data_IF_413830965992
#
_entry.id   IF_413830965992
#
_cell.length_a   1.000
_cell.length_b   1.000
_cell.length_c   1.000
_cell.angle_alpha   90.00
_cell.angle_beta   90.00
_cell.angle_gamma   90.00
#
_symmetry.space_group_name_H-M   'P 1'
#
loop_
_entity.id
_entity.type
_entity.pdbx_description
1 polymer ?
#
# COMPACT_ATOMS: atom_id res chain seq x y z
N UNK A 1 4.53 -29.16 21.23
CA UNK A 1 4.31 -28.76 19.54
C UNK A 1 3.67 -27.31 19.17
N UNK A 2 5.22 -26.55 19.07
CA UNK A 2 4.56 -25.13 18.19
C UNK A 2 5.70 -24.19 17.03
N UNK A 3 7.10 -24.27 17.95
CA UNK A 3 8.05 -23.75 17.22
C UNK A 3 8.25 -23.57 15.89
N UNK A 4 8.52 -25.15 15.64
CA UNK A 4 9.28 -25.90 14.62
C UNK A 4 7.84 -25.56 13.44
N UNK A 5 6.56 -25.63 13.50
CA UNK A 5 5.81 -25.20 12.98
C UNK A 5 5.52 -23.73 12.25
N UNK A 6 5.65 -23.32 13.25
CA UNK A 6 5.57 -21.60 13.24
C UNK A 6 7.15 -21.00 12.64
N UNK A 7 8.28 -21.91 12.30
CA UNK A 7 9.31 -21.63 11.78
C UNK A 7 9.31 -22.26 10.14
N UNK A 8 8.11 -23.12 10.15
CA UNK A 8 8.38 -23.78 8.81
C UNK A 8 6.64 -22.78 8.21
N UNK A 9 5.56 -22.65 8.77
CA UNK A 9 5.18 -21.66 8.28
C UNK A 9 5.56 -20.20 7.38
N UNK A 10 6.72 -20.12 8.41
CA UNK A 10 7.13 -18.85 7.98
C UNK A 10 8.10 -18.90 6.68
N UNK A 11 8.80 -19.94 6.92
CA UNK A 11 9.87 -20.30 5.33
C UNK A 11 8.71 -20.28 4.12
N UNK A 12 7.52 -20.78 4.13
CA UNK A 12 6.64 -20.93 3.28
C UNK A 12 6.17 -19.68 2.95
N UNK A 13 5.89 -18.82 3.85
CA UNK A 13 5.60 -17.48 3.40
C UNK A 13 6.50 -17.14 2.64
N UNK A 14 7.46 -16.69 3.19
CA UNK A 14 8.58 -16.16 2.41
C UNK A 14 9.00 -16.97 0.82
N UNK A 15 8.34 -17.95 0.80
CA UNK A 15 9.02 -18.57 -0.57
C UNK A 15 7.84 -17.91 -1.49
N UNK A 16 6.63 -17.90 -0.76
CA UNK A 16 5.39 -17.35 -1.62
C UNK A 16 6.12 -16.01 -1.67
N UNK A 17 6.55 -15.35 -1.32
CA UNK A 17 6.72 -13.91 -1.18
C UNK A 17 7.74 -13.51 -2.34
N UNK A 18 8.69 -14.38 -2.41
CA UNK A 18 10.13 -14.44 -3.50
C UNK A 18 9.48 -14.95 -4.96
N UNK A 19 8.32 -15.98 -4.75
CA UNK A 19 7.75 -16.12 -5.94
C UNK A 19 6.57 -15.08 -6.49
N UNK A 20 5.84 -14.31 -5.30
CA UNK A 20 4.94 -13.24 -5.96
C UNK A 20 6.18 -12.36 -6.73
N UNK A 21 7.12 -11.72 -5.58
CA UNK A 21 8.36 -11.02 -6.78
C UNK A 21 8.14 -10.98 -8.00
N UNK A 22 8.45 -12.39 -8.44
CA UNK A 22 9.15 -12.90 -9.77
C UNK A 22 7.50 -12.96 -10.58
N UNK A 23 6.73 -13.04 -10.34
CA UNK A 23 5.56 -12.64 -10.57
C UNK A 23 5.04 -10.90 -11.25
N UNK A 24 5.19 -10.10 -10.36
CA UNK A 24 5.13 -8.98 -10.18
C UNK A 24 6.04 -8.18 -11.13
N UNK A 25 7.26 -8.74 -11.50
CA UNK A 25 8.21 -8.20 -12.19
C UNK A 25 7.66 -8.68 -13.46
N UNK A 26 6.99 -9.64 -13.95
CA UNK A 26 6.82 -10.10 -15.13
C UNK A 26 5.62 -9.27 -16.12
N UNK A 27 4.66 -8.80 -15.36
CA UNK A 27 3.66 -7.90 -15.37
C UNK A 27 3.49 -6.33 -15.49
N UNK A 28 4.60 -5.77 -15.10
CA UNK A 28 4.88 -4.87 -14.87
C UNK A 28 6.03 -4.65 -16.36
N UNK A 29 5.87 -2.90 -16.88
CA UNK A 29 6.39 -2.45 -17.49
C UNK A 29 7.95 -2.39 -17.01
N UNK A 30 8.89 -2.77 -18.11
CA UNK A 30 9.95 -2.98 -18.05
C UNK A 30 11.15 -2.12 -17.27
N UNK A 31 11.09 -0.76 -17.24
CA UNK A 31 10.98 0.29 -16.99
C UNK A 31 10.98 0.18 -15.07
N UNK A 32 9.50 -0.03 -14.37
CA UNK A 32 9.18 -0.06 -13.72
C UNK A 32 9.95 -1.60 -13.00
N UNK A 33 9.83 -2.51 -13.44
CA UNK A 33 10.14 -4.11 -13.00
C UNK A 33 11.42 -3.70 -12.66
N UNK A 34 12.39 -2.90 -13.51
CA UNK A 34 14.05 -2.78 -13.31
C UNK A 34 14.22 -2.23 -12.01
N UNK A 35 13.87 -1.61 -11.77
CA UNK A 35 13.76 -0.18 -10.55
C UNK A 35 13.22 -1.16 -9.12
N UNK A 36 12.28 -1.62 -9.71
CA UNK A 36 11.87 -2.71 -8.12
C UNK A 36 12.35 -3.99 -7.88
N UNK A 37 12.68 -4.36 -9.16
CA UNK A 37 14.12 -5.54 -9.10
C UNK A 37 14.97 -5.18 -8.16
N UNK A 38 15.76 -4.19 -8.20
CA UNK A 38 17.00 -3.92 -7.83
C UNK A 38 16.27 -3.42 -6.39
N UNK A 39 15.78 -3.51 -5.64
CA UNK A 39 15.02 -2.49 -4.32
C UNK A 39 15.34 -4.03 -4.05
N UNK A 40 15.05 -3.45 -2.41
CA UNK A 40 15.51 -4.18 -1.44
C UNK A 40 14.06 -5.32 -0.51
N UNK A 41 13.86 -6.19 -0.16
CA UNK A 41 12.67 -6.53 -0.04
C UNK A 41 12.54 -7.44 1.35
N UNK A 42 11.15 -6.67 1.80
CA UNK A 42 11.38 -6.98 3.25
C UNK A 42 10.32 -8.21 3.50
N UNK A 43 10.28 -9.23 4.10
CA UNK A 43 9.69 -10.55 4.03
C UNK A 43 8.73 -10.83 5.21
N UNK A 44 8.26 -11.88 5.15
CA UNK A 44 8.08 -12.22 6.87
C UNK A 44 9.00 -12.86 7.64
N UNK A 45 9.16 -12.36 8.97
CA UNK A 45 8.41 -12.41 9.80
C UNK A 45 8.14 -10.52 9.98
N UNK A 46 9.47 -9.82 9.11
CA UNK A 46 9.21 -8.06 9.92
C UNK A 46 7.94 -7.72 9.00
N UNK A 47 7.77 -7.94 7.45
CA UNK A 47 6.75 -7.58 7.21
C UNK A 47 5.66 -6.97 7.80
N UNK A 48 5.29 -8.14 8.50
CA UNK A 48 3.77 -8.64 9.26
C UNK A 48 4.40 -7.49 10.45
N UNK A 49 5.07 -6.92 11.11
CA UNK A 49 5.45 -6.21 11.96
C UNK A 49 5.13 -4.74 11.68
N UNK A 50 5.77 -4.61 10.01
CA UNK A 50 5.40 -3.41 9.64
C UNK A 50 4.42 -2.74 9.48
N UNK A 51 3.30 -3.59 8.88
CA UNK A 51 1.87 -3.34 8.92
C UNK A 51 1.25 -3.56 10.55
N UNK A 52 0.99 -4.44 10.93
CA UNK A 52 0.98 -4.28 12.75
C UNK A 52 1.16 -2.89 13.14
N UNK A 53 2.37 -1.97 13.19
CA UNK A 53 2.45 -1.07 13.03
C UNK A 53 1.83 0.14 12.57
N UNK A 54 1.57 0.18 11.11
CA UNK A 54 0.54 1.10 10.65
C UNK A 54 -1.15 0.87 11.10
N UNK A 55 -1.30 -0.65 10.78
CA UNK A 55 -2.38 -0.47 11.98
C UNK A 55 -3.11 -0.04 13.52
N UNK A 56 -1.73 -0.05 14.31
CA UNK A 56 -1.83 0.18 15.72
C UNK A 56 -1.47 1.94 15.58
N UNK A 57 -1.02 2.53 14.98
CA UNK A 57 -1.08 3.73 14.72
C UNK A 57 -3.06 4.46 14.36
N UNK A 58 -3.46 3.49 13.85
CA UNK A 58 -4.94 3.90 14.17
C UNK A 58 -5.78 2.43 14.56
N UNK A 59 -5.63 2.83 15.69
CA UNK A 59 -6.56 1.89 16.57
C UNK A 59 -6.79 0.45 16.22
N UNK A 60 -6.53 -0.35 15.52
CA UNK A 60 -6.95 -1.18 14.30
C UNK A 60 -8.15 -0.72 13.56
N UNK A 61 -8.54 0.38 13.23
CA UNK A 61 -9.66 0.73 12.73
C UNK A 61 -9.48 1.01 11.32
N UNK A 62 -8.27 1.31 10.75
CA UNK A 62 -7.96 1.79 9.49
C UNK A 62 -9.15 0.96 8.16
N UNK A 63 -9.73 -0.43 8.41
CA UNK A 63 -11.13 -1.15 7.71
C UNK A 63 -12.07 -0.83 8.37
N UNK A 64 -12.45 -0.17 9.17
CA UNK A 64 -13.51 -0.16 9.99
C UNK A 64 -14.36 1.36 9.84
N UNK A 65 -15.89 1.13 9.56
CA UNK A 65 -16.46 1.81 9.43
C UNK A 65 -16.02 3.30 10.10
N UNK A 66 -15.69 3.20 11.94
CA UNK A 66 -15.70 4.43 12.78
C UNK A 66 -14.82 4.73 12.18
N UNK A 67 -13.67 4.25 11.58
CA UNK A 67 -12.13 5.01 10.72
C UNK A 67 -12.69 5.98 10.15
N UNK A 68 -13.59 6.32 9.28
CA UNK A 68 -14.49 7.64 8.96
C UNK A 68 -14.98 8.62 9.58
N UNK A 69 -15.35 8.19 10.93
CA UNK A 69 -15.67 8.85 12.02
C UNK A 69 -14.94 9.53 12.60
N UNK A 70 -14.03 8.74 12.76
CA UNK A 70 -13.09 8.97 14.13
C UNK A 70 -11.78 10.06 13.31
N UNK A 71 -11.48 9.41 12.39
CA UNK A 71 -10.00 10.45 11.52
C UNK A 71 -10.55 10.54 10.25
N UNK A 72 -11.69 11.41 9.93
CA UNK A 72 -11.95 11.87 9.00
C UNK A 72 -11.21 12.81 8.07
N UNK A 73 -10.38 13.79 8.79
CA UNK A 73 -9.40 14.81 8.68
C UNK A 73 -8.40 13.91 7.52
N UNK A 74 -8.33 12.60 7.83
CA UNK A 74 -6.85 12.07 7.16
C UNK A 74 -7.53 11.28 6.15
N UNK A 75 -8.71 10.96 5.76
CA UNK A 75 -9.53 10.40 4.51
C UNK A 75 -10.26 11.16 3.74
N UNK A 76 -9.70 10.43 2.25
CA UNK A 76 -10.24 11.10 1.15
C UNK A 76 -11.04 10.11 0.49
N UNK A 77 -11.89 10.36 -0.02
CA UNK A 77 -12.56 9.41 -0.76
C UNK A 77 -13.31 10.18 -2.44
N UNK A 78 -12.67 8.83 -3.31
CA UNK A 78 -12.87 9.23 -4.30
C UNK A 78 -13.53 7.94 -5.25
N UNK A 79 -14.55 8.40 -6.27
CA UNK A 79 -15.67 7.81 -7.34
C UNK A 79 -14.06 7.50 -8.63
N UNK A 80 -13.05 8.10 -9.25
CA UNK A 80 -12.37 8.31 -10.45
C UNK A 80 -11.29 7.69 -10.33
N UNK A 81 -10.54 6.67 -10.80
CA UNK A 81 -9.55 6.63 -10.92
C UNK A 81 -8.31 7.84 -11.05
N UNK A 82 -8.84 8.53 -12.04
CA UNK A 82 -8.07 9.70 -12.73
C UNK A 82 -8.07 10.36 -10.96
N UNK A 83 -8.86 10.98 -10.66
CA UNK A 83 -8.72 11.61 -9.15
C UNK A 83 -7.95 11.31 -8.25
N UNK A 84 -7.89 9.99 -8.09
CA UNK A 84 -6.90 8.93 -7.05
C UNK A 84 -5.50 9.53 -7.71
N UNK A 85 -5.32 9.19 -8.87
CA UNK A 85 -3.66 9.11 -9.69
C UNK A 85 -3.16 10.87 -9.61
N UNK A 86 -4.03 11.80 -9.68
CA UNK A 86 -3.94 13.35 -10.00
C UNK A 86 -3.59 13.36 -8.15
N UNK A 87 -4.66 12.94 -7.53
CA UNK A 87 -4.22 13.68 -5.93
C UNK A 87 -2.98 13.22 -5.25
N UNK A 88 -2.71 11.48 -5.56
CA UNK A 88 -1.30 11.10 -5.36
C UNK A 88 -0.45 11.80 -5.98
N UNK A 89 -0.03 11.71 -7.22
CA UNK A 89 1.04 12.41 -7.57
C UNK A 89 1.06 14.05 -7.56
N UNK A 90 0.29 14.61 -6.77
CA UNK A 90 0.28 15.77 -6.35
C UNK A 90 0.50 15.85 -4.81
N UNK A 91 0.77 14.67 -4.28
CA UNK A 91 1.57 14.75 -2.93
C UNK A 91 3.26 14.77 -2.67
N UNK A 92 3.91 16.27 -2.45
CA UNK A 92 4.99 16.14 -2.20
C UNK A 92 5.55 15.37 -0.91
N UNK A 93 6.90 14.94 -1.63
CA UNK A 93 7.26 13.61 0.08
C UNK A 93 8.57 14.00 -0.37
N UNK A 94 9.45 13.82 0.76
CA UNK A 94 10.74 13.81 0.37
C UNK A 94 11.51 13.31 -0.19
N UNK A 95 12.77 13.00 -0.49
CA UNK A 95 13.54 12.58 -1.13
C UNK A 95 14.26 11.18 0.21
N UNK A 96 13.57 10.48 -0.19
CA UNK A 96 13.47 9.17 1.27
C UNK A 96 13.22 8.51 0.71
N UNK A 97 13.65 7.31 1.15
CA UNK A 97 13.10 5.52 1.11
C UNK A 97 12.22 5.32 1.59
N UNK A 98 11.19 4.84 1.32
CA UNK A 98 9.80 4.31 1.77
C UNK A 98 9.40 2.74 1.55
N UNK A 99 8.73 2.36 3.04
CA UNK A 99 7.73 1.08 2.24
C UNK A 99 7.17 1.17 1.73
N UNK A 100 7.02 0.30 0.03
CA UNK A 100 5.93 0.11 -0.81
C UNK A 100 5.56 -1.35 -0.42
N UNK A 101 4.05 -1.36 -0.20
CA UNK A 101 3.30 -2.01 -0.13
C UNK A 101 2.00 -2.26 -0.94
N UNK A 102 1.72 -3.79 -1.55
CA UNK A 102 1.17 -3.50 -2.74
C UNK A 102 -0.11 -4.64 -2.75
N UNK A 103 -0.50 -4.83 -1.34
CA UNK A 103 -2.11 -5.06 -1.30
C UNK A 103 -2.37 -6.35 -1.76
N UNK A 104 -1.44 -7.15 -2.64
CA UNK A 104 -1.44 -8.52 -3.54
C UNK A 104 -1.19 -9.24 -2.22
N UNK A 105 -1.85 -10.60 -2.17
CA UNK A 105 -1.64 -12.25 -1.46
C UNK A 105 -0.15 -12.51 -1.67
N UNK A 106 0.68 -12.31 -0.50
CA UNK A 106 1.85 -12.86 -0.17
C UNK A 106 2.82 -11.95 -1.78
N UNK A 107 2.60 -11.10 -1.53
CA UNK A 107 3.35 -9.73 -2.24
C UNK A 107 4.42 -9.22 -0.89
N UNK A 108 5.69 -9.11 -1.27
CA UNK A 108 6.67 -8.02 0.01
C UNK A 108 6.37 -6.87 -0.07
N UNK A 109 7.02 -6.44 0.96
CA UNK A 109 7.56 -4.52 0.91
C UNK A 109 8.79 -4.74 0.25
N UNK A 110 8.56 -3.70 -0.31
CA UNK A 110 9.73 -3.29 -1.21
C UNK A 110 10.28 -1.71 -0.74
N UNK A 111 11.50 -1.78 -0.36
CA UNK A 111 11.81 -0.28 0.05
C UNK A 111 12.51 0.66 -1.41
N UNK A 112 12.00 1.07 -1.72
CA UNK A 112 11.93 2.05 -2.81
C UNK A 112 11.80 3.66 -2.35
N UNK A 113 12.53 4.41 -3.73
CA UNK A 113 12.72 6.16 -3.26
C UNK A 113 11.51 6.45 -3.69
N UNK A 114 10.47 6.93 -2.67
CA UNK A 114 9.28 7.69 -2.51
C UNK A 114 8.77 8.59 -3.27
N UNK A 115 10.17 9.51 -3.82
CA UNK A 115 9.28 10.15 -5.25
C UNK A 115 8.99 9.89 -6.76
N UNK A 116 10.30 8.70 -6.75
CA UNK A 116 10.12 7.57 -8.06
C UNK A 116 8.49 7.20 -7.89
N UNK A 117 8.10 6.58 -6.96
CA UNK A 117 6.64 5.77 -6.59
C UNK A 117 5.77 7.07 -6.62
N UNK A 118 5.92 8.10 -6.23
CA UNK A 118 4.83 8.79 -6.53
C UNK A 118 4.50 9.21 -7.87
N UNK A 119 5.77 9.40 -8.61
CA UNK A 119 5.95 9.79 -9.84
C UNK A 119 5.48 8.94 -11.23
N UNK A 120 5.43 7.58 -11.29
CA UNK A 120 5.35 6.32 -11.39
C UNK A 120 4.21 5.78 -11.22
N UNK A 121 3.42 6.82 -10.07
CA UNK A 121 1.88 5.92 -9.48
C UNK A 121 0.80 5.38 -10.32
N UNK A 122 0.65 5.78 -11.50
CA UNK A 122 -0.57 5.79 -12.43
C UNK A 122 0.18 3.94 -12.79
N UNK A 123 1.08 4.38 -13.75
CA UNK A 123 1.37 3.20 -14.69
C UNK A 123 1.14 2.22 -13.55
N UNK A 124 2.06 1.91 -11.80
CA UNK A 124 2.62 0.88 -11.38
C UNK A 124 0.91 0.56 -10.92
N UNK A 125 -0.08 1.16 -10.29
CA UNK A 125 -1.50 1.16 -10.05
C UNK A 125 -1.87 0.47 -10.86
N UNK A 126 -2.13 0.89 -12.33
CA UNK A 126 -3.28 0.03 -13.32
C UNK A 126 -2.32 -0.98 -13.65
N UNK A 127 -1.37 -1.51 -13.54
CA UNK A 127 -0.63 -2.91 -13.83
C UNK A 127 -0.85 -3.74 -12.90
N UNK A 128 -1.40 -3.29 -11.85
CA UNK A 128 -1.35 -3.72 -10.20
C UNK A 128 -3.16 -3.69 -9.90
N UNK A 129 -4.07 -3.54 -11.63
CA UNK A 129 -5.47 -3.60 -11.34
C UNK A 129 -6.14 -3.30 -10.34
N UNK A 130 -5.13 -1.73 -9.86
CA UNK A 130 -5.86 -1.17 -8.44
C UNK A 130 -6.32 -1.45 -7.76
N UNK A 131 -4.86 -2.45 -7.33
CA UNK A 131 -4.92 -3.03 -5.73
C UNK A 131 -4.25 -1.90 -4.84
N UNK A 132 -4.17 -1.92 -3.88
CA UNK A 132 -4.41 -1.26 -2.48
C UNK A 132 -2.57 -1.15 -2.63
N UNK A 133 -2.07 0.33 -2.91
CA UNK A 133 -1.26 0.36 -2.71
C UNK A 133 -0.99 1.56 -1.31
N UNK A 134 0.22 1.07 -0.63
CA UNK A 134 0.65 1.93 0.79
C UNK A 134 2.13 2.69 0.71
N UNK A 135 2.19 3.66 0.99
CA UNK A 135 3.60 4.19 0.65
C UNK A 135 3.91 4.63 1.76
N UNK A 136 4.96 4.03 2.64
CA UNK A 136 4.83 4.42 4.35
C UNK A 136 6.06 5.15 4.06
N UNK A 137 6.79 5.71 5.09
CA UNK A 137 7.78 6.26 5.85
C UNK A 137 8.63 5.13 6.81
N UNK A 138 10.05 4.89 6.45
CA UNK A 138 10.70 4.29 7.54
C UNK A 138 10.35 4.42 8.90
N UNK A 139 10.33 5.37 9.21
CA UNK A 139 10.14 6.63 10.81
C UNK A 139 8.58 6.05 10.91
N UNK A 140 7.69 5.80 10.01
CA UNK A 140 5.88 6.19 10.25
C UNK A 140 5.72 7.70 10.63
N UNK A 141 6.82 8.37 10.14
CA UNK A 141 6.11 9.92 10.29
C UNK A 141 5.43 10.48 9.24
N UNK A 142 5.42 9.94 8.18
CA UNK A 142 4.32 10.13 6.95
C UNK A 142 3.89 8.38 6.23
N UNK A 143 2.61 8.89 5.47
CA UNK A 143 1.96 7.79 4.51
C UNK A 143 1.16 7.50 4.02
N UNK A 144 0.80 7.37 2.70
CA UNK A 144 -0.05 7.62 1.89
C UNK A 144 -0.71 5.58 1.79
N UNK A 145 -1.93 5.98 1.95
CA UNK A 145 -2.50 4.27 1.75
C UNK A 145 -3.53 4.63 0.71
N UNK A 146 -3.46 4.27 -0.46
CA UNK A 146 -4.60 4.01 -1.27
C UNK A 146 -5.19 2.51 -1.44
N UNK A 147 -6.66 2.68 -0.64
CA UNK A 147 -7.03 1.51 -0.51
C UNK A 147 -8.38 1.08 -1.68
N UNK A 148 -8.64 0.12 -2.36
CA UNK A 148 -9.61 -0.03 -3.33
C UNK A 148 -10.74 -0.66 -2.14
N UNK A 149 -12.00 0.15 -2.08
CA UNK A 149 -12.81 0.05 -1.57
C UNK A 149 -14.53 -0.39 -1.99
N UNK A 150 -14.91 -1.67 -2.20
CA UNK A 150 -16.60 -1.89 -2.53
C UNK A 150 -17.58 -0.92 -1.84
N UNK A 151 -17.75 0.21 -1.41
CA UNK A 151 -18.50 0.37 -1.03
C UNK A 151 -19.84 1.60 -1.35
N UNK A 152 -20.91 1.79 -0.75
CA UNK A 152 -21.67 2.37 -1.23
C UNK A 152 -21.38 3.60 -0.88
N UNK A 153 -21.55 5.13 -1.15
CA UNK A 153 -22.33 6.64 -0.56
C UNK A 153 -22.90 6.93 -0.96
N UNK A 154 -23.92 7.35 0.12
CA UNK A 154 -25.06 7.50 -0.11
C UNK A 154 -25.65 8.72 -0.85
N UNK A 155 -24.63 9.57 -1.44
CA UNK A 155 -24.78 10.72 -2.54
C UNK A 155 -24.35 10.45 -3.57
N UNK A 156 -24.23 9.31 -3.70
CA UNK A 156 -23.40 8.82 -5.51
C UNK A 156 -24.78 8.15 -6.26
N UNK A 157 -24.98 8.59 -7.17
CA UNK A 157 -25.66 7.78 -7.82
C UNK A 157 -25.84 7.04 -8.58
N UNK A 158 -24.73 6.25 -8.62
CA UNK A 158 -24.49 5.11 -8.92
C UNK A 158 -24.12 4.14 -8.00
N UNK A 159 -24.91 3.13 -7.68
CA UNK A 159 -24.61 2.46 -6.64
C UNK A 159 -23.44 1.07 -6.69
N UNK A 160 -22.96 0.97 -8.04
CA UNK A 160 -22.32 -0.29 -8.37
C UNK A 160 -20.71 0.48 -8.79
N UNK A 161 -19.85 2.19 -7.86
CA UNK A 161 -19.29 2.66 -8.31
C UNK A 161 -18.24 1.74 -7.48
N UNK A 162 -16.64 1.68 -7.78
CA UNK A 162 -15.68 1.41 -6.77
C UNK A 162 -15.34 3.26 -6.51
N UNK A 163 -14.91 3.23 -4.96
CA UNK A 163 -14.57 3.81 -4.21
C UNK A 163 -12.77 3.36 -3.88
N UNK A 164 -12.59 4.53 -3.74
CA UNK A 164 -10.68 4.85 -3.50
C UNK A 164 -10.79 5.61 -2.27
N UNK A 165 -10.44 4.87 -1.08
CA UNK A 165 -9.93 5.57 -0.26
C UNK A 165 -8.49 5.62 -0.05
N UNK A 166 -8.16 6.90 -0.01
CA UNK A 166 -6.81 8.06 0.57
C UNK A 166 -6.56 7.91 1.93
N UNK A 167 -5.97 7.17 2.54
CA UNK A 167 -5.70 7.79 4.18
C UNK A 167 -3.80 8.14 3.85
N UNK A 168 -4.15 9.35 4.45
CA UNK A 168 -2.64 10.13 4.40
C UNK A 168 -2.41 10.85 5.89
N UNK A 169 -1.36 10.85 6.27
CA UNK A 169 -0.85 11.54 7.64
C UNK A 169 0.25 12.17 7.08
N UNK A 170 0.98 12.70 7.64
CA UNK A 170 2.05 13.88 8.34
C UNK A 170 2.15 14.16 9.53
N UNK A 171 3.41 13.76 10.01
CA UNK A 171 3.76 14.54 11.65
C UNK A 171 4.27 15.84 10.75
N UNK A 172 3.17 16.98 10.98
CA UNK A 172 3.39 18.42 10.96
C UNK A 172 4.49 18.43 12.26
N UNK A 173 5.73 18.37 12.14
CA UNK A 173 6.24 19.57 13.16
C UNK A 173 5.75 21.26 13.21
#
# INVERSE_FOLDING_TARGET
MNERKILMQQKIKVTKQKYKRNELMKILPKDLSSVIEICEMITTPELEKILDKVHAKWNYDLHKGDFILNYSNFRKEFSWESEVIQYVQGIDIEEQLVYLFLGIEDSPIFLIDGKWIIKNFDILWQFLNNEDIWIISQDYSYGVLVSRYGGYLEHDPNPKEILYAITKWENKS
#
